data_IF_247585911085
#
_entry.id   IF_247585911085
#
_cell.length_a   1.000
_cell.length_b   1.000
_cell.length_c   1.000
_cell.angle_alpha   90.00
_cell.angle_beta   90.00
_cell.angle_gamma   90.00
#
_symmetry.space_group_name_H-M   'P 1'
#
loop_
_entity.id
_entity.type
_entity.pdbx_description
1 polymer ?
#
# COMPACT_ATOMS: atom_id res chain seq x y z
N UNK A 1 2.06 -29.48 48.76
CA UNK A 1 0.96 -29.78 47.91
C UNK A 1 -0.36 -28.45 47.84
N UNK A 2 -0.58 -28.72 46.64
CA UNK A 2 -2.14 -27.39 46.64
C UNK A 2 -1.47 -26.31 46.06
N UNK A 3 -1.66 -25.88 44.82
CA UNK A 3 -2.42 -25.44 43.46
C UNK A 3 -3.56 -24.52 44.09
N UNK A 4 -3.36 -23.72 43.47
CA UNK A 4 -4.57 -22.93 42.12
C UNK A 4 -5.21 -21.76 42.75
N UNK A 5 -5.00 -20.58 42.50
CA UNK A 5 -5.72 -19.31 42.34
C UNK A 5 -5.22 -18.68 40.98
N UNK A 6 -6.20 -19.26 39.45
CA UNK A 6 -6.00 -18.66 38.24
C UNK A 6 -6.86 -17.39 38.71
N UNK A 7 -6.28 -15.86 38.62
CA UNK A 7 -6.69 -15.05 38.16
C UNK A 7 -6.66 -14.57 36.33
N UNK A 8 -7.90 -15.24 35.95
CA UNK A 8 -8.49 -14.70 34.46
C UNK A 8 -8.91 -13.55 34.85
N UNK A 9 -8.81 -12.47 33.89
CA UNK A 9 -8.67 -11.06 34.40
C UNK A 9 -8.55 -9.95 33.62
N UNK A 10 -8.84 -9.89 32.43
CA UNK A 10 -8.78 -8.91 31.48
C UNK A 10 -7.62 -7.57 32.05
N UNK A 11 -7.72 -7.33 30.88
CA UNK A 11 -7.73 -5.74 30.03
C UNK A 11 -6.26 -5.23 29.72
N UNK A 12 -6.04 -5.36 28.38
CA UNK A 12 -5.92 -3.91 27.81
C UNK A 12 -4.61 -3.50 27.70
N UNK A 13 -3.19 -3.50 27.58
CA UNK A 13 -2.42 -2.80 27.62
C UNK A 13 -2.19 -3.01 26.16
N UNK A 14 -2.72 -2.35 25.07
CA UNK A 14 -2.34 -2.40 24.04
C UNK A 14 -1.15 -2.66 23.27
N UNK A 15 -1.52 -3.49 22.02
CA UNK A 15 -0.74 -3.93 20.66
C UNK A 15 0.16 -2.85 20.67
N UNK A 16 1.13 -2.76 20.24
CA UNK A 16 1.94 -1.48 19.65
C UNK A 16 1.32 -1.37 18.36
N UNK A 17 -0.25 -1.04 18.24
CA UNK A 17 -0.48 -0.55 17.01
C UNK A 17 0.52 0.56 16.97
N UNK A 18 0.86 1.28 15.77
CA UNK A 18 0.64 1.98 15.05
C UNK A 18 2.09 2.76 15.72
N UNK A 19 2.97 2.49 16.06
CA UNK A 19 4.15 3.08 16.59
C UNK A 19 5.55 3.29 15.49
N UNK A 20 4.76 3.04 14.03
CA UNK A 20 5.46 3.04 12.53
C UNK A 20 5.15 3.82 11.70
N UNK A 21 4.22 4.72 12.30
CA UNK A 21 3.21 5.19 11.08
C UNK A 21 3.77 7.07 11.19
N UNK A 22 4.35 7.30 11.62
CA UNK A 22 4.94 8.87 11.61
C UNK A 22 5.89 9.19 10.73
N UNK A 23 6.36 8.04 9.65
CA UNK A 23 7.49 8.63 8.67
C UNK A 23 6.46 8.33 7.56
N UNK A 24 5.35 8.48 7.35
CA UNK A 24 4.91 8.87 6.04
C UNK A 24 5.22 10.07 6.10
N UNK A 25 5.83 10.70 4.90
CA UNK A 25 6.40 12.17 4.68
C UNK A 25 7.48 11.97 3.62
N UNK A 26 8.54 11.21 3.61
CA UNK A 26 9.45 11.57 2.81
C UNK A 26 9.42 11.80 1.33
N UNK A 27 10.74 12.84 1.23
CA UNK A 27 10.68 13.92 -0.36
C UNK A 27 10.39 12.53 -1.28
N UNK A 28 9.63 12.98 -2.63
CA UNK A 28 9.43 12.87 -3.31
C UNK A 28 11.00 11.66 -4.15
N UNK A 29 11.09 10.63 -4.31
CA UNK A 29 12.49 9.89 -4.64
C UNK A 29 12.13 9.50 -5.79
N UNK A 30 13.46 8.83 -6.93
CA UNK A 30 13.61 8.68 -7.84
C UNK A 30 12.83 7.30 -7.64
N UNK A 31 12.85 6.38 -6.95
CA UNK A 31 11.55 4.99 -6.83
C UNK A 31 10.35 5.90 -6.66
N UNK A 32 9.92 6.51 -6.04
CA UNK A 32 8.79 6.96 -6.90
C UNK A 32 8.61 7.57 -8.03
N UNK A 33 9.31 8.41 -8.29
CA UNK A 33 9.22 8.11 -9.93
C UNK A 33 9.24 7.17 -10.96
N UNK A 34 10.07 6.30 -10.87
CA UNK A 34 10.04 4.82 -11.32
C UNK A 34 8.87 4.12 -11.19
N UNK A 35 8.07 3.92 -9.69
CA UNK A 35 6.55 3.36 -9.80
C UNK A 35 5.88 4.29 -10.26
N UNK A 36 5.53 5.20 -10.47
CA UNK A 36 5.03 6.52 -10.81
C UNK A 36 5.20 6.04 -12.68
N UNK A 37 5.99 6.03 -13.41
CA UNK A 37 6.15 5.58 -14.60
C UNK A 37 5.48 4.31 -15.18
N UNK A 38 6.01 3.34 -14.08
CA UNK A 38 5.67 2.23 -14.19
C UNK A 38 3.81 2.13 -14.33
N UNK A 39 3.40 2.38 -12.78
CA UNK A 39 2.01 2.12 -13.09
C UNK A 39 1.05 3.50 -14.66
N UNK A 40 2.01 4.74 -14.63
CA UNK A 40 0.91 5.40 -15.93
C UNK A 40 1.36 4.48 -17.22
N UNK A 41 2.58 3.95 -17.68
CA UNK A 41 2.69 2.66 -19.01
C UNK A 41 1.47 1.58 -18.62
N UNK A 42 1.43 0.84 -17.18
CA UNK A 42 0.41 -0.11 -17.63
C UNK A 42 -0.91 0.70 -17.36
N UNK A 43 -1.09 1.68 -17.08
CA UNK A 43 -2.33 2.21 -17.11
C UNK A 43 -2.60 2.73 -18.71
N UNK A 44 -1.63 3.04 -19.23
CA UNK A 44 -1.78 2.98 -20.98
C UNK A 44 -2.13 1.60 -21.95
N UNK A 45 -1.16 0.94 -21.17
CA UNK A 45 -0.99 -0.82 -21.38
C UNK A 45 -2.89 -1.25 -21.46
N UNK A 46 -3.57 -1.05 -20.54
CA UNK A 46 -4.43 -1.30 -20.07
C UNK A 46 -5.60 -0.64 -20.84
N UNK A 47 -5.58 0.58 -21.55
CA UNK A 47 -6.30 1.48 -22.06
C UNK A 47 -6.85 2.01 -21.14
N UNK A 48 -6.71 2.84 -20.02
CA UNK A 48 -7.07 3.66 -18.79
C UNK A 48 -7.43 3.02 -18.03
N UNK A 49 -7.16 1.49 -18.08
CA UNK A 49 -7.26 0.74 -16.58
C UNK A 49 -6.50 0.24 -15.72
N UNK A 50 -7.27 0.63 -14.41
CA UNK A 50 -6.10 0.38 -13.10
C UNK A 50 -5.04 -0.71 -12.87
N UNK A 51 -4.35 -0.47 -12.36
CA UNK A 51 -3.32 -1.62 -12.54
C UNK A 51 -2.68 -2.47 -10.95
N UNK A 52 -2.96 -3.64 -10.81
CA UNK A 52 -2.57 -4.24 -9.58
C UNK A 52 -1.61 -4.02 -8.98
N UNK A 53 -1.10 -4.22 -7.71
CA UNK A 53 -0.09 -3.97 -7.15
C UNK A 53 1.04 -4.98 -7.42
N UNK A 54 1.06 -6.21 -7.70
CA UNK A 54 1.64 -6.85 -8.11
C UNK A 54 2.35 -6.89 -9.65
N UNK A 55 1.23 -6.21 -10.84
CA UNK A 55 1.84 -5.90 -11.75
C UNK A 55 2.52 -4.48 -11.56
N UNK A 56 2.51 -3.72 -10.82
CA UNK A 56 3.60 -2.75 -10.89
C UNK A 56 4.99 -3.62 -9.81
N UNK A 57 4.57 -3.92 -9.09
CA UNK A 57 5.79 -4.40 -8.40
C UNK A 57 6.56 -5.32 -9.59
N UNK A 58 5.65 -6.25 -10.22
CA UNK A 58 7.12 -7.25 -11.11
C UNK A 58 7.44 -6.34 -12.67
N UNK A 59 6.84 -4.88 -12.90
CA UNK A 59 6.99 -3.98 -13.71
C UNK A 59 8.34 -3.20 -13.28
N UNK A 60 7.93 -2.72 -11.83
CA UNK A 60 9.74 -2.03 -11.50
C UNK A 60 10.64 -2.85 -11.16
N UNK A 61 10.44 -4.03 -10.83
CA UNK A 61 11.71 -4.64 -10.34
C UNK A 61 11.15 -4.78 -9.01
N UNK A 62 10.60 -4.10 -8.23
CA UNK A 62 10.64 -3.87 -6.80
C UNK A 62 10.02 -4.83 -5.96
N UNK A 63 10.01 -5.31 -4.97
CA UNK A 63 9.61 -6.30 -4.27
C UNK A 63 8.03 -5.75 -3.53
N UNK A 64 6.98 -6.34 -3.55
CA UNK A 64 5.48 -5.83 -3.51
C UNK A 64 5.43 -5.29 -2.12
N UNK A 65 6.27 -5.67 -1.20
CA UNK A 65 5.79 -4.48 -0.15
C UNK A 65 6.44 -2.94 -0.20
N UNK A 66 7.84 -2.98 -1.06
CA UNK A 66 8.17 -1.66 -1.14
C UNK A 66 7.35 -0.60 -1.93
N UNK A 67 6.84 -1.65 -3.09
CA UNK A 67 5.81 -1.16 -4.16
C UNK A 67 5.05 -0.70 -2.96
N UNK A 68 4.39 -1.60 -2.89
CA UNK A 68 2.79 -0.99 -1.78
C UNK A 68 3.10 0.29 -0.73
N UNK A 69 4.39 0.51 -0.20
CA UNK A 69 4.65 2.20 0.36
C UNK A 69 4.72 3.03 -0.33
N UNK A 70 5.72 2.42 -2.15
CA UNK A 70 5.52 4.30 -2.94
C UNK A 70 4.34 4.15 -3.51
N UNK A 71 3.57 3.29 -3.72
CA UNK A 71 2.23 3.37 -4.18
C UNK A 71 1.39 4.46 -3.40
N UNK A 72 1.18 4.00 -1.80
CA UNK A 72 0.47 5.02 -0.57
C UNK A 72 0.82 5.97 -0.45
N UNK A 73 2.35 6.08 -0.57
CA UNK A 73 2.64 7.80 -0.81
C UNK A 73 2.51 8.19 -2.41
N UNK A 74 2.29 7.60 -3.10
CA UNK A 74 2.10 8.47 -4.22
C UNK A 74 0.21 8.72 -4.07
N UNK A 75 -0.60 8.17 -3.33
CA UNK A 75 -1.90 8.39 -3.43
C UNK A 75 -2.10 9.38 -1.92
N UNK A 76 -1.20 9.10 -0.61
CA UNK A 76 -2.00 9.92 0.38
C UNK A 76 -0.87 11.10 0.16
N UNK A 77 0.37 11.10 -0.05
CA UNK A 77 1.32 12.57 0.14
C UNK A 77 1.75 13.25 -1.22
N UNK A 78 1.62 12.84 -2.29
CA UNK A 78 1.71 13.46 -3.11
C UNK A 78 0.44 13.21 -4.31
N UNK A 79 -0.54 12.56 -3.63
CA UNK A 79 -2.23 13.00 -4.59
C UNK A 79 -2.14 12.76 -6.22
N UNK A 80 -1.37 12.19 -6.95
CA UNK A 80 -0.72 11.68 -7.99
C UNK A 80 -1.61 9.99 -8.47
N UNK A 81 -1.89 9.21 -7.78
CA UNK A 81 -2.41 8.03 -7.96
C UNK A 81 -3.59 8.13 -6.84
N UNK A 82 -4.98 7.09 -7.47
CA UNK A 82 -5.87 7.12 -6.16
C UNK A 82 -5.91 5.18 -6.32
N UNK A 83 -5.62 4.91 -4.91
CA UNK A 83 -6.49 3.06 -4.81
C UNK A 83 -7.55 3.26 -4.59
N UNK A 84 -7.91 2.31 -5.78
CA UNK A 84 -9.37 1.91 -5.72
C UNK A 84 -9.81 0.49 -4.76
N UNK A 85 -10.29 0.66 -4.18
CA UNK A 85 -10.67 -0.97 -3.11
C UNK A 85 -11.08 -1.72 -3.86
N UNK A 86 -10.75 -3.01 -4.44
CA UNK A 86 -11.01 -3.77 -5.33
C UNK A 86 -12.74 -4.68 -4.58
N UNK A 87 -13.55 -4.49 -5.71
CA UNK A 87 -15.05 -4.95 -5.43
C UNK A 87 -14.98 -6.34 -6.05
N UNK A 88 -13.91 -6.44 -7.17
CA UNK A 88 -14.15 -7.47 -8.01
C UNK A 88 -13.36 -9.20 -7.78
N UNK A 89 -12.14 -8.71 -7.02
CA UNK A 89 -12.10 -10.30 -6.74
C UNK A 89 -11.40 -9.58 -5.14
N UNK A 90 -11.43 -10.25 -4.07
CA UNK A 90 -10.43 -9.90 -2.97
C UNK A 90 -8.79 -11.04 -2.97
N UNK A 91 -8.78 -11.73 -3.84
CA UNK A 91 -7.98 -12.69 -4.22
C UNK A 91 -6.69 -11.34 -4.75
N UNK A 92 -6.85 -10.94 -5.36
CA UNK A 92 -6.18 -10.07 -6.30
C UNK A 92 -5.38 -8.64 -6.10
N UNK A 93 -6.03 -8.17 -4.90
CA UNK A 93 -5.05 -7.24 -3.70
C UNK A 93 -5.76 -5.83 -4.50
N UNK A 94 -5.19 -4.72 -3.74
CA UNK A 94 -5.77 -2.98 -4.37
C UNK A 94 -5.36 -2.94 -5.52
N UNK A 95 -6.28 -2.06 -6.31
CA UNK A 95 -5.65 -1.51 -7.74
C UNK A 95 -5.26 -0.14 -7.36
N UNK A 96 -4.69 0.40 -8.12
CA UNK A 96 -4.20 1.60 -8.02
C UNK A 96 -4.33 2.82 -9.73
N UNK A 97 -4.24 3.71 -9.97
CA UNK A 97 -4.42 4.10 -11.21
C UNK A 97 -4.06 5.64 -11.34
N UNK A 98 -3.18 6.28 -12.13
CA UNK A 98 -2.60 7.46 -12.37
C UNK A 98 -4.02 8.44 -12.25
N UNK A 99 -4.27 9.70 -11.62
CA UNK A 99 -4.77 10.74 -11.62
C UNK A 99 -4.54 11.67 -12.78
N UNK A 100 -5.47 11.61 -13.75
CA UNK A 100 -5.34 12.82 -15.15
C UNK A 100 -5.24 13.94 -13.98
N UNK A 101 -4.01 14.84 -14.52
CA UNK A 101 -3.57 16.28 -14.49
C UNK A 101 -4.77 16.93 -15.32
N UNK A 102 -5.73 17.78 -14.39
CA UNK A 102 -6.45 18.07 -15.43
C UNK A 102 -5.89 19.54 -16.05
#
# INVERSE_FOLDING_TARGET
MERGKTDDGEAQRRRPDQARSFMGRGPFTEAHELVFQVLTRLQREHRGGAAHLEEVASASGLPPEETSELLHDLVTVHGLATELAGSDSPDMGPRFEVKPRM
#
